data_IF_023728769955
#
_entry.id   IF_023728769955
#
_cell.length_a   1.000
_cell.length_b   1.000
_cell.length_c   1.000
_cell.angle_alpha   90.00
_cell.angle_beta   90.00
_cell.angle_gamma   90.00
#
_symmetry.space_group_name_H-M   'P 1'
#
loop_
_entity.id
_entity.type
_entity.pdbx_description
1 polymer ?
#
# COMPACT_ATOMS: atom_id res chain seq x y z
N UNK A 1 5.00 -34.82 -39.51
CA UNK A 1 5.89 -33.97 -39.03
C UNK A 1 6.29 -33.37 -37.75
N UNK A 2 6.79 -33.29 -36.65
CA UNK A 2 6.88 -33.04 -35.23
C UNK A 2 7.59 -31.30 -35.20
N UNK A 3 6.77 -31.21 -34.52
CA UNK A 3 7.15 -29.19 -33.86
C UNK A 3 7.25 -29.43 -32.54
N UNK A 4 8.57 -29.89 -32.08
CA UNK A 4 8.88 -29.85 -31.16
C UNK A 4 8.72 -28.22 -29.92
N UNK A 5 7.93 -28.66 -28.36
CA UNK A 5 7.46 -27.32 -27.30
C UNK A 5 8.99 -27.56 -27.07
N UNK A 6 9.37 -26.25 -27.10
CA UNK A 6 10.45 -25.27 -26.96
C UNK A 6 10.63 -24.93 -25.12
N UNK A 7 10.68 -25.81 -23.84
CA UNK A 7 10.26 -25.67 -22.91
C UNK A 7 11.91 -24.82 -21.85
N UNK A 8 11.66 -23.56 -22.12
CA UNK A 8 12.67 -23.16 -21.45
C UNK A 8 12.51 -23.26 -19.99
N UNK A 9 13.38 -23.74 -19.50
CA UNK A 9 13.80 -23.97 -18.04
C UNK A 9 14.42 -22.43 -17.78
N UNK A 10 14.25 -22.07 -17.06
CA UNK A 10 15.06 -20.64 -16.15
C UNK A 10 15.86 -20.66 -15.35
N UNK A 11 16.73 -21.33 -15.54
CA UNK A 11 18.52 -21.43 -14.73
C UNK A 11 17.91 -20.24 -13.76
N UNK A 12 17.59 -20.73 -12.51
CA UNK A 12 17.63 -19.80 -11.47
C UNK A 12 19.55 -19.75 -10.91
N UNK A 13 19.81 -19.19 -11.35
CA UNK A 13 21.36 -18.81 -10.59
C UNK A 13 21.62 -18.19 -9.54
N UNK A 14 21.47 -19.38 -8.40
CA UNK A 14 21.72 -19.03 -6.81
C UNK A 14 22.63 -18.02 -6.49
N UNK A 15 22.49 -16.55 -5.92
CA UNK A 15 23.82 -15.82 -5.30
C UNK A 15 24.21 -16.84 -4.34
N UNK A 16 25.07 -17.08 -4.48
CA UNK A 16 25.81 -17.64 -3.43
C UNK A 16 26.87 -16.48 -2.47
N UNK A 17 26.16 -16.55 -1.06
CA UNK A 17 26.11 -14.92 -0.28
C UNK A 17 27.29 -16.09 0.86
N UNK A 18 28.08 -17.21 0.64
CA UNK A 18 28.91 -17.63 1.61
C UNK A 18 30.32 -17.29 2.47
N UNK A 19 30.65 -16.76 2.79
CA UNK A 19 32.24 -16.15 3.13
C UNK A 19 32.86 -17.34 2.56
N UNK A 20 33.88 -17.13 1.91
CA UNK A 20 34.95 -17.97 1.73
C UNK A 20 36.00 -18.65 2.54
N UNK A 21 35.99 -19.39 3.27
CA UNK A 21 37.01 -20.17 4.32
C UNK A 21 36.75 -20.54 5.44
N UNK A 22 35.94 -21.76 5.32
CA UNK A 22 35.91 -22.53 6.68
C UNK A 22 35.70 -23.88 6.32
N UNK A 23 36.62 -25.02 6.91
CA UNK A 23 36.36 -26.49 6.86
C UNK A 23 35.20 -26.96 7.57
N UNK A 24 34.47 -27.83 7.09
CA UNK A 24 33.53 -28.65 7.62
C UNK A 24 33.98 -29.74 8.45
N UNK A 25 33.17 -29.92 9.53
CA UNK A 25 33.23 -30.74 10.70
C UNK A 25 32.13 -31.71 10.80
N UNK A 26 32.05 -32.49 10.57
CA UNK A 26 30.79 -33.59 10.56
C UNK A 26 31.17 -34.40 11.90
N UNK A 27 29.68 -34.25 12.63
CA UNK A 27 29.44 -35.70 13.46
C UNK A 27 28.39 -34.73 14.82
N UNK A 28 27.79 -36.12 14.69
CA UNK A 28 26.73 -36.88 15.23
C UNK A 28 25.25 -35.87 15.88
N UNK A 29 24.55 -37.33 15.74
CA UNK A 29 22.84 -37.21 16.26
C UNK A 29 22.97 -37.64 17.56
N UNK A 30 21.84 -36.86 18.53
CA UNK A 30 21.23 -37.67 19.42
C UNK A 30 19.67 -36.75 19.66
N UNK A 31 18.94 -37.31 19.84
CA UNK A 31 17.97 -37.72 20.08
C UNK A 31 17.19 -36.91 21.24
N UNK A 32 15.64 -37.11 21.44
CA UNK A 32 14.37 -36.11 21.11
C UNK A 32 14.77 -36.42 22.84
N UNK A 33 14.44 -35.03 23.63
CA UNK A 33 13.60 -34.74 24.68
C UNK A 33 12.34 -33.93 24.81
N UNK A 34 11.20 -33.89 25.59
CA UNK A 34 10.36 -33.31 25.29
C UNK A 34 10.02 -31.62 26.09
N UNK A 35 9.43 -30.52 25.95
CA UNK A 35 9.69 -29.72 26.25
C UNK A 35 9.36 -29.22 27.73
N UNK A 36 10.11 -28.84 28.66
CA UNK A 36 10.07 -28.12 29.75
C UNK A 36 9.35 -26.40 29.68
N UNK A 37 8.38 -25.70 29.90
CA UNK A 37 7.69 -24.44 29.90
C UNK A 37 8.75 -23.44 29.72
N UNK A 38 8.95 -22.73 28.82
CA UNK A 38 10.18 -21.68 29.03
C UNK A 38 9.79 -20.78 29.69
N UNK A 39 11.11 -20.33 30.51
CA UNK A 39 11.40 -18.97 31.51
C UNK A 39 11.07 -17.83 30.11
N UNK A 40 10.98 -16.51 30.61
CA UNK A 40 11.42 -15.73 29.70
C UNK A 40 12.59 -15.72 29.09
N UNK A 41 12.33 -15.58 27.53
CA UNK A 41 13.96 -15.25 26.61
C UNK A 41 15.03 -14.07 27.28
N UNK A 42 15.72 -14.31 27.50
CA UNK A 42 16.64 -12.94 27.64
C UNK A 42 16.54 -12.17 26.50
N UNK A 43 16.87 -10.85 26.49
CA UNK A 43 16.94 -10.15 25.32
C UNK A 43 17.69 -10.45 24.37
N UNK A 44 17.48 -10.88 23.02
CA UNK A 44 18.19 -11.98 22.31
C UNK A 44 19.26 -10.94 22.38
N UNK A 45 20.63 -10.66 21.60
CA UNK A 45 21.57 -10.91 21.11
C UNK A 45 21.62 -9.40 20.12
N UNK A 46 21.25 -8.24 21.08
CA UNK A 46 21.33 -7.47 20.12
C UNK A 46 22.50 -6.92 19.71
N UNK A 47 23.92 -6.70 20.26
CA UNK A 47 25.24 -6.56 19.78
C UNK A 47 25.54 -7.12 18.23
N UNK A 48 24.78 -8.25 17.64
CA UNK A 48 25.20 -9.05 16.41
C UNK A 48 24.38 -8.76 15.37
N UNK A 49 23.25 -7.72 15.37
CA UNK A 49 22.47 -8.26 14.50
C UNK A 49 22.74 -7.00 12.80
N UNK A 50 24.13 -6.86 12.83
CA UNK A 50 24.68 -6.80 11.45
C UNK A 50 24.92 -8.00 10.97
N UNK A 51 25.77 -9.40 11.84
CA UNK A 51 25.83 -10.20 11.21
C UNK A 51 24.07 -10.96 10.77
N UNK A 52 23.18 -10.95 11.80
CA UNK A 52 22.17 -11.48 10.99
C UNK A 52 21.33 -10.54 9.90
N UNK A 53 21.29 -9.48 9.73
CA UNK A 53 21.24 -8.73 8.40
C UNK A 53 22.25 -9.61 7.30
N UNK A 54 23.63 -9.39 7.42
CA UNK A 54 24.57 -10.12 6.46
C UNK A 54 24.01 -11.47 6.35
N UNK A 55 23.01 -12.27 6.74
CA UNK A 55 22.95 -13.68 6.94
C UNK A 55 22.44 -14.27 5.43
N UNK A 56 23.15 -15.59 4.50
CA UNK A 56 22.42 -16.03 3.36
C UNK A 56 20.99 -15.55 2.86
N UNK A 57 20.45 -16.28 3.99
CA UNK A 57 18.79 -16.35 3.75
C UNK A 57 17.97 -15.19 3.67
N UNK A 58 18.44 -14.15 4.89
CA UNK A 58 17.61 -13.27 5.31
C UNK A 58 18.61 -11.47 3.58
N UNK A 59 19.38 -12.50 3.27
CA UNK A 59 19.76 -11.55 2.07
C UNK A 59 19.15 -11.84 0.84
N UNK A 60 18.16 -13.34 0.78
CA UNK A 60 17.74 -14.03 -0.38
C UNK A 60 15.99 -13.29 -0.35
N UNK A 61 15.94 -13.76 0.77
CA UNK A 61 14.52 -12.95 0.95
C UNK A 61 14.49 -11.60 1.14
N UNK A 62 15.62 -10.65 1.03
CA UNK A 62 15.60 -9.08 0.54
C UNK A 62 15.58 -8.64 -1.04
N UNK A 63 16.79 -9.46 -1.86
CA UNK A 63 16.65 -9.56 -2.99
C UNK A 63 15.21 -9.87 -3.65
N UNK A 64 14.27 -10.83 -3.44
CA UNK A 64 13.32 -11.43 -3.69
C UNK A 64 12.58 -10.55 -3.67
N UNK A 65 12.21 -9.49 -2.26
CA UNK A 65 11.60 -8.35 -2.02
C UNK A 65 11.62 -7.43 -2.94
N UNK A 66 12.91 -6.91 -3.24
CA UNK A 66 13.43 -5.61 -3.91
C UNK A 66 12.90 -6.10 -5.51
N UNK A 67 13.34 -7.24 -5.72
CA UNK A 67 12.87 -7.52 -7.33
C UNK A 67 11.08 -7.69 -7.52
N UNK A 68 10.69 -8.06 -6.43
CA UNK A 68 8.97 -8.08 -6.69
C UNK A 68 8.61 -6.53 -6.50
N UNK A 69 8.55 -5.66 -5.78
CA UNK A 69 8.70 -4.32 -6.20
C UNK A 69 8.78 -3.67 -7.06
N UNK A 70 9.58 -4.34 -7.92
CA UNK A 70 9.43 -3.73 -9.79
C UNK A 70 9.60 -1.89 -9.22
N UNK A 71 10.63 -1.27 -8.65
CA UNK A 71 10.77 0.20 -8.39
C UNK A 71 12.00 0.84 -9.07
N UNK A 72 11.61 2.01 -9.97
CA UNK A 72 12.31 2.86 -10.32
C UNK A 72 13.92 3.02 -10.00
N UNK A 73 14.92 2.83 -10.69
CA UNK A 73 16.20 3.18 -10.85
C UNK A 73 16.46 4.69 -9.70
N UNK A 74 17.72 4.82 -8.40
CA UNK A 74 17.77 5.94 -7.51
C UNK A 74 18.66 6.83 -8.70
N UNK A 75 19.78 7.48 -8.18
CA UNK A 75 20.76 8.27 -8.59
C UNK A 75 21.54 7.91 -9.55
N UNK A 76 21.85 6.71 -9.35
CA UNK A 76 22.83 5.89 -10.29
C UNK A 76 22.45 5.59 -11.44
N UNK A 77 21.23 5.50 -11.85
CA UNK A 77 20.28 4.81 -12.84
C UNK A 77 20.66 3.06 -12.53
N UNK A 78 21.16 2.58 -11.72
CA UNK A 78 21.41 1.10 -11.68
C UNK A 78 19.66 0.93 -11.64
N UNK A 79 18.93 -0.24 -12.39
CA UNK A 79 17.67 -0.42 -12.41
C UNK A 79 17.93 -2.12 -11.71
N UNK A 80 16.73 -2.78 -11.30
CA UNK A 80 16.35 -3.83 -10.25
C UNK A 80 17.00 -5.07 -11.48
N UNK A 81 16.89 -5.46 -12.50
CA UNK A 81 17.26 -6.58 -12.94
C UNK A 81 19.07 -6.42 -13.01
N UNK A 82 19.46 -5.56 -13.19
CA UNK A 82 21.06 -5.26 -13.08
C UNK A 82 21.92 -5.57 -11.22
N UNK A 83 20.95 -5.68 -10.50
CA UNK A 83 21.06 -5.85 -8.88
C UNK A 83 21.83 -6.98 -8.93
N UNK A 84 21.06 -7.82 -9.70
CA UNK A 84 21.92 -9.30 -8.84
C UNK A 84 23.32 -9.89 -9.62
N UNK A 85 23.79 -9.23 -10.94
CA UNK A 85 25.09 -9.47 -11.61
C UNK A 85 25.90 -8.29 -10.56
N UNK A 86 25.41 -7.44 -10.30
CA UNK A 86 25.99 -6.04 -9.36
C UNK A 86 26.78 -6.97 -8.07
N UNK A 87 25.59 -7.46 -7.27
CA UNK A 87 25.96 -8.24 -5.76
C UNK A 87 27.00 -9.14 -6.28
N UNK A 88 26.73 -10.38 -7.46
CA UNK A 88 27.98 -11.43 -7.33
C UNK A 88 29.47 -10.77 -7.11
N UNK A 89 29.45 -9.90 -8.21
CA UNK A 89 30.66 -9.12 -8.25
C UNK A 89 31.08 -8.38 -6.86
N UNK A 90 30.44 -7.77 -6.48
CA UNK A 90 30.80 -6.35 -5.22
C UNK A 90 30.20 -6.86 -3.54
N UNK A 91 29.62 -8.05 -3.69
CA UNK A 91 29.20 -8.50 -2.25
C UNK A 91 30.10 -8.46 -1.28
N UNK A 92 31.34 -9.34 -1.33
CA UNK A 92 32.42 -9.02 -0.67
C UNK A 92 32.75 -7.73 0.07
N UNK A 93 32.79 -6.74 -0.91
CA UNK A 93 33.11 -5.74 -0.35
C UNK A 93 32.19 -4.90 0.56
N UNK A 94 30.92 -5.02 0.03
CA UNK A 94 29.63 -4.70 0.95
C UNK A 94 30.06 -5.13 2.17
N UNK A 95 29.52 -6.21 2.40
CA UNK A 95 29.74 -6.87 3.06
C UNK A 95 30.63 -6.76 4.31
N UNK A 96 31.87 -6.42 3.95
CA UNK A 96 33.11 -5.76 4.98
C UNK A 96 32.72 -4.33 5.20
N UNK A 97 32.50 -3.70 4.41
CA UNK A 97 31.56 -2.18 4.44
C UNK A 97 30.41 -2.23 5.16
N UNK A 98 29.36 -2.94 5.90
CA UNK A 98 28.48 -3.28 6.00
C UNK A 98 28.73 -3.56 7.73
N UNK A 99 29.92 -5.03 7.75
CA UNK A 99 30.16 -5.53 9.00
C UNK A 99 31.17 -4.63 10.01
N UNK A 100 32.06 -3.33 9.29
CA UNK A 100 33.27 -2.43 9.54
C UNK A 100 32.25 -1.30 9.85
N UNK A 101 31.26 -0.86 9.65
CA UNK A 101 29.93 0.27 9.77
C UNK A 101 30.45 1.36 8.98
N UNK A 102 31.35 1.69 7.35
CA UNK A 102 31.40 2.04 6.71
C UNK A 102 30.83 2.17 5.41
N UNK A 103 29.75 1.33 5.43
CA UNK A 103 28.70 1.63 4.28
C UNK A 103 28.28 3.09 4.23
N UNK A 104 28.43 3.60 2.93
CA UNK A 104 27.89 4.88 2.86
C UNK A 104 26.95 5.33 1.65
N UNK A 105 25.28 5.30 2.35
CA UNK A 105 24.38 5.28 1.21
C UNK A 105 24.54 6.46 0.47
N UNK A 106 23.83 6.41 -0.43
CA UNK A 106 24.05 7.45 -1.95
C UNK A 106 22.76 8.27 -1.64
N UNK A 107 22.59 9.34 -1.72
CA UNK A 107 21.24 10.50 -2.05
C UNK A 107 20.26 9.60 -2.43
N UNK A 108 19.03 10.25 -1.95
CA UNK A 108 18.07 9.60 -2.54
C UNK A 108 17.49 10.58 -3.90
N UNK A 109 16.92 10.15 -5.13
CA UNK A 109 16.22 11.18 -6.38
C UNK A 109 15.09 11.73 -5.81
N UNK A 110 14.90 12.67 -6.25
CA UNK A 110 13.50 12.92 -5.49
C UNK A 110 12.76 13.06 -6.72
N UNK A 111 11.71 12.74 -6.72
CA UNK A 111 10.09 12.57 -7.52
C UNK A 111 8.97 12.77 -6.77
N UNK A 112 8.46 14.10 -7.71
CA UNK A 112 7.43 14.73 -7.44
C UNK A 112 6.06 14.02 -7.65
N UNK A 113 5.01 13.36 -6.92
CA UNK A 113 3.68 12.77 -7.63
C UNK A 113 2.38 13.43 -7.19
N UNK A 114 1.84 13.71 -8.29
CA UNK A 114 0.19 14.63 -8.01
C UNK A 114 -0.70 13.36 -6.57
N UNK A 115 -0.97 14.79 -6.00
CA UNK A 115 -2.03 13.61 -4.89
C UNK A 115 -2.99 13.52 -5.76
N UNK A 116 -3.87 11.99 -5.26
CA UNK A 116 -4.95 11.80 -6.05
C UNK A 116 -6.30 12.74 -5.52
N UNK A 117 -6.67 13.73 -4.56
CA UNK A 117 -7.31 14.25 -3.83
C UNK A 117 -7.00 16.31 -5.12
N UNK A 118 -6.26 16.11 -5.59
CA UNK A 118 -5.53 17.30 -6.24
C UNK A 118 -5.47 18.30 -5.64
N UNK A 119 -4.87 18.23 -4.43
CA UNK A 119 -4.36 18.53 -3.25
C UNK A 119 -2.94 19.22 -3.35
N UNK A 120 -2.31 19.15 -4.57
CA UNK A 120 -0.69 19.25 -4.21
C UNK A 120 0.12 18.45 -4.71
N UNK A 121 1.59 17.94 -4.26
CA UNK A 121 2.53 16.64 -4.73
C UNK A 121 2.79 16.36 -3.83
N UNK A 122 3.28 15.02 -4.27
CA UNK A 122 4.08 13.81 -2.57
C UNK A 122 5.25 13.93 -3.67
N UNK A 123 6.74 14.06 -2.41
CA UNK A 123 7.92 14.14 -2.83
C UNK A 123 8.41 13.06 -2.36
N UNK A 124 8.23 12.21 -3.37
CA UNK A 124 9.15 10.72 -2.87
C UNK A 124 10.60 10.84 -2.58
N UNK A 125 11.40 10.06 -1.99
CA UNK A 125 12.64 10.59 -2.45
C UNK A 125 13.25 8.56 -2.41
N UNK A 126 13.81 8.84 -3.53
CA UNK A 126 13.92 7.02 -4.24
C UNK A 126 15.55 6.76 -3.69
N UNK A 127 15.49 5.56 -3.06
CA UNK A 127 16.75 5.35 -2.71
C UNK A 127 17.45 4.49 -4.45
N UNK A 128 19.01 3.99 -4.09
CA UNK A 128 19.38 3.34 -4.96
C UNK A 128 19.06 1.88 -5.01
N UNK A 129 19.02 1.29 -5.90
CA UNK A 129 18.16 -0.13 -5.66
C UNK A 129 19.23 -1.21 -4.83
N UNK A 130 20.76 -0.70 -4.85
CA UNK A 130 21.36 -1.27 -3.29
C UNK A 130 21.37 -0.70 -2.05
N UNK A 131 21.12 0.52 -1.66
CA UNK A 131 20.46 1.20 -0.92
C UNK A 131 19.08 0.08 -0.25
N UNK A 132 18.18 0.22 -1.13
CA UNK A 132 16.90 -0.54 -1.08
C UNK A 132 17.41 -1.44 -0.76
N UNK A 133 17.84 -2.91 -1.31
CA UNK A 133 18.28 -3.96 -0.87
C UNK A 133 18.62 -4.26 0.45
N UNK A 134 19.83 -3.75 0.86
CA UNK A 134 20.59 -3.43 2.37
C UNK A 134 19.48 -2.75 3.35
N UNK A 135 18.57 -1.35 2.93
CA UNK A 135 17.38 -1.17 4.11
C UNK A 135 16.29 -2.48 3.82
N UNK A 136 15.98 -2.95 3.09
CA UNK A 136 15.53 -4.19 3.09
C UNK A 136 15.88 -5.01 4.21
N UNK A 137 17.15 -5.74 3.95
CA UNK A 137 17.83 -6.99 5.00
C UNK A 137 17.77 -6.37 6.38
N UNK A 138 18.10 -4.45 6.86
CA UNK A 138 17.94 -4.33 8.00
C UNK A 138 16.37 -4.60 8.76
N UNK A 139 15.52 -3.81 7.64
CA UNK A 139 13.98 -4.25 8.07
C UNK A 139 13.04 -5.35 8.64
N UNK A 140 13.74 -6.26 7.55
CA UNK A 140 13.10 -7.47 7.71
C UNK A 140 13.89 -8.03 9.16
N UNK A 141 15.23 -7.74 9.94
CA UNK A 141 15.73 -8.71 11.05
C UNK A 141 14.96 -7.46 12.10
N UNK A 142 14.89 -6.34 12.35
CA UNK A 142 14.51 -5.09 12.99
C UNK A 142 12.85 -5.79 13.40
N UNK A 143 11.93 -6.04 11.62
CA UNK A 143 10.64 -5.93 12.08
C UNK A 143 10.02 -7.29 12.64
N UNK A 144 11.09 -8.61 12.61
CA UNK A 144 11.07 -10.12 13.38
C UNK A 144 11.02 -9.56 15.35
N UNK A 145 12.22 -8.61 15.15
CA UNK A 145 12.32 -8.16 17.10
C UNK A 145 11.38 -7.11 17.37
N UNK A 146 10.77 -5.91 16.71
CA UNK A 146 9.95 -5.19 17.37
C UNK A 146 8.36 -4.83 16.82
N UNK A 147 7.93 -6.13 15.57
CA UNK A 147 6.51 -5.87 15.59
C UNK A 147 6.21 -7.01 16.53
N UNK A 148 6.33 -7.57 17.48
CA UNK A 148 5.78 -7.81 18.66
C UNK A 148 4.94 -7.22 20.03
N UNK A 149 6.26 -6.59 19.78
CA UNK A 149 5.95 -5.34 21.09
C UNK A 149 5.37 -3.75 20.57
N UNK A 150 4.86 -3.73 19.20
CA UNK A 150 4.03 -2.63 18.92
C UNK A 150 2.39 -2.95 19.40
N UNK A 151 1.84 -1.94 19.67
CA UNK A 151 0.32 -1.55 20.26
C UNK A 151 -0.75 -2.35 19.36
N UNK A 152 -1.20 -3.25 19.61
CA UNK A 152 -2.21 -4.45 19.12
C UNK A 152 -3.45 -3.63 18.54
N UNK A 153 -3.27 -2.15 18.68
CA UNK A 153 -4.01 -1.12 17.74
C UNK A 153 -3.82 -0.33 16.42
N UNK A 154 -2.29 -0.96 16.30
CA UNK A 154 -1.68 -0.47 15.19
C UNK A 154 -1.65 -1.33 14.30
N UNK A 155 -2.06 -0.95 12.86
CA UNK A 155 -2.27 -2.26 11.88
C UNK A 155 -1.36 -1.66 10.38
N UNK A 156 -1.06 -0.22 10.56
CA UNK A 156 -0.17 0.12 9.48
C UNK A 156 1.01 -0.39 8.85
N UNK A 157 1.26 -1.08 7.88
CA UNK A 157 2.68 -1.33 7.68
C UNK A 157 3.57 -2.68 8.59
N UNK A 158 2.32 -3.08 8.98
CA UNK A 158 2.76 -4.69 9.92
C UNK A 158 2.22 -5.89 9.02
N UNK A 159 3.13 -6.94 9.58
CA UNK A 159 3.01 -8.67 8.95
C UNK A 159 1.53 -8.76 9.41
N UNK A 160 0.86 -9.44 8.39
CA UNK A 160 -0.78 -10.66 9.57
C UNK A 160 -1.61 -8.97 10.10
N UNK A 161 -1.73 -7.39 9.49
CA UNK A 161 -2.16 -6.54 9.84
C UNK A 161 -2.44 -6.25 8.01
N UNK A 162 -4.43 -5.90 8.78
CA UNK A 162 -4.36 -4.83 7.44
C UNK A 162 -5.60 -4.16 7.15
N UNK A 163 -5.73 -2.80 6.48
CA UNK A 163 -6.71 -2.01 6.36
C UNK A 163 -8.15 -2.29 6.69
N UNK A 164 -8.30 -3.61 6.41
CA UNK A 164 -9.92 -4.19 7.29
C UNK A 164 -10.19 -4.63 8.26
N UNK A 165 -9.19 -4.73 8.92
CA UNK A 165 -8.70 -5.00 10.61
C UNK A 165 -9.07 -3.33 11.79
N UNK A 166 -8.07 -2.58 10.87
CA UNK A 166 -8.42 -1.68 10.96
C UNK A 166 -9.83 -1.13 11.17
N UNK A 167 -10.68 -0.91 10.10
CA UNK A 167 -12.06 -0.47 9.67
C UNK A 167 -12.84 -1.19 10.71
N UNK A 168 -12.82 -2.68 10.81
CA UNK A 168 -13.00 -3.71 11.25
C UNK A 168 -13.63 -3.51 13.20
N UNK A 169 -12.52 -3.25 13.70
CA UNK A 169 -11.88 -2.70 14.81
C UNK A 169 -12.65 -1.22 14.88
N UNK A 170 -12.44 -0.17 14.05
CA UNK A 170 -13.00 0.90 14.35
C UNK A 170 -14.50 1.03 14.19
N UNK A 171 -15.47 -0.35 13.52
CA UNK A 171 -16.86 -0.28 13.59
C UNK A 171 -17.25 -1.13 14.96
N UNK A 172 -16.91 -1.61 15.52
CA UNK A 172 -17.08 -2.68 16.75
C UNK A 172 -17.16 -1.45 18.39
N UNK A 173 -15.76 -0.27 17.96
CA UNK A 173 -15.48 0.88 18.71
C UNK A 173 -17.31 1.10 18.87
N UNK A 174 -17.42 1.66 17.70
CA UNK A 174 -19.16 2.82 17.32
C UNK A 174 -20.20 2.13 17.56
N UNK A 175 -19.39 0.59 17.47
CA UNK A 175 -21.29 -1.05 18.15
C UNK A 175 -20.95 -0.40 19.79
N UNK A 176 -20.38 -0.74 20.29
CA UNK A 176 -19.92 -0.59 21.92
C UNK A 176 -20.25 0.53 22.09
N UNK A 177 -21.07 1.68 21.50
CA UNK A 177 -21.70 3.14 21.81
C UNK A 177 -20.24 4.03 21.94
N UNK A 178 -19.42 4.23 21.01
CA UNK A 178 -18.62 5.52 21.21
C UNK A 178 -18.93 6.16 20.05
N UNK A 179 -19.78 6.88 19.99
CA UNK A 179 -20.73 7.50 19.16
C UNK A 179 -19.74 8.89 18.40
N UNK A 180 -18.31 9.28 18.82
CA UNK A 180 -17.82 10.34 18.55
C UNK A 180 -16.11 9.93 18.54
N UNK A 181 -15.53 10.30 17.22
CA UNK A 181 -14.54 10.57 16.58
C UNK A 181 -13.28 11.28 16.99
N UNK A 182 -12.37 11.09 17.65
CA UNK A 182 -10.78 12.23 17.31
C UNK A 182 -10.34 11.90 16.15
N UNK A 183 -10.40 12.35 14.73
CA UNK A 183 -9.97 11.99 13.81
C UNK A 183 -8.11 13.26 13.48
N UNK A 184 -7.54 12.57 13.67
CA UNK A 184 -6.05 12.88 13.97
C UNK A 184 -4.97 12.94 12.62
N UNK A 185 -4.55 14.07 12.05
CA UNK A 185 -3.65 13.89 10.61
C UNK A 185 -2.54 14.61 11.16
N UNK A 186 -1.56 13.84 11.19
CA UNK A 186 -0.33 14.45 11.12
C UNK A 186 0.04 15.43 10.34
N UNK A 187 0.56 16.77 10.02
CA UNK A 187 1.21 17.40 9.26
C UNK A 187 2.38 16.75 8.95
N UNK A 188 2.47 16.82 7.70
CA UNK A 188 3.61 15.89 6.45
C UNK A 188 4.81 15.06 7.41
N UNK A 189 4.42 14.21 8.20
CA UNK A 189 4.36 13.44 9.22
C UNK A 189 5.98 12.84 8.64
N UNK A 190 6.19 11.98 7.51
CA UNK A 190 7.45 11.31 7.15
C UNK A 190 8.51 11.99 6.79
N UNK A 191 8.20 13.64 6.64
CA UNK A 191 9.51 15.17 6.16
C UNK A 191 9.99 15.83 7.42
N UNK A 192 8.62 15.27 8.84
CA UNK A 192 9.41 15.93 10.19
C UNK A 192 9.39 15.17 11.27
N UNK A 193 10.04 14.14 11.02
CA UNK A 193 10.72 13.15 11.92
C UNK A 193 11.83 13.69 12.43
N UNK A 194 12.13 14.34 13.78
CA UNK A 194 13.57 14.33 14.08
C UNK A 194 13.94 13.34 14.42
N UNK A 195 15.37 13.84 14.20
CA UNK A 195 16.36 12.33 13.79
C UNK A 195 17.01 11.87 15.00
N UNK A 196 17.46 12.83 15.77
CA UNK A 196 17.82 12.42 17.01
C UNK A 196 16.95 11.91 18.34
N UNK A 197 15.57 12.01 18.29
CA UNK A 197 14.75 11.50 18.30
C UNK A 197 14.35 10.16 18.23
N UNK A 198 14.33 10.11 16.96
CA UNK A 198 14.71 8.59 16.56
C UNK A 198 15.18 7.56 16.51
N UNK A 199 16.87 8.34 16.55
CA UNK A 199 17.92 7.24 16.70
C UNK A 199 17.92 7.11 18.05
N UNK A 200 17.66 8.18 19.32
CA UNK A 200 17.27 7.61 20.36
C UNK A 200 15.86 6.82 21.06
N UNK A 201 14.85 6.76 20.49
CA UNK A 201 13.97 5.26 20.69
C UNK A 201 14.79 4.02 19.47
N UNK A 202 15.76 4.17 18.39
CA UNK A 202 16.68 3.20 18.32
C UNK A 202 17.60 2.39 19.26
N UNK A 203 18.37 3.51 19.54
CA UNK A 203 19.28 3.21 20.56
C UNK A 203 19.02 2.70 21.96
N UNK A 204 17.53 2.84 22.15
CA UNK A 204 16.99 1.44 23.50
C UNK A 204 16.52 0.41 23.19
N UNK A 205 16.59 0.25 22.01
CA UNK A 205 16.47 -1.47 21.29
C UNK A 205 17.44 -2.00 20.77
N UNK A 206 18.98 -1.37 20.53
CA UNK A 206 19.57 -1.48 19.69
C UNK A 206 20.60 -1.12 19.99
N UNK A 207 21.58 -2.38 20.58
CA UNK A 207 23.20 -2.11 21.03
C UNK A 207 24.06 -2.21 20.03
N UNK A 208 24.31 -2.50 18.62
CA UNK A 208 24.77 -2.94 17.43
C UNK A 208 25.41 -1.12 16.89
N UNK A 209 26.38 -0.24 17.32
CA UNK A 209 26.71 0.54 17.09
C UNK A 209 26.75 1.04 15.48
N UNK A 210 27.17 -0.53 14.59
CA UNK A 210 27.32 -0.54 13.35
C UNK A 210 26.16 -0.17 12.78
N UNK A 211 24.94 -0.88 13.20
CA UNK A 211 23.56 -0.84 12.51
C UNK A 211 23.21 0.58 13.12
N UNK A 212 23.16 0.98 14.08
CA UNK A 212 22.91 2.87 14.54
C UNK A 212 23.64 3.94 13.68
N UNK A 213 24.96 3.26 13.40
CA UNK A 213 25.89 4.03 12.59
C UNK A 213 25.11 4.24 11.00
N UNK A 214 24.60 2.77 10.54
CA UNK A 214 23.99 2.87 9.38
C UNK A 214 22.57 3.15 9.20
N UNK A 215 21.70 3.36 9.75
CA UNK A 215 20.67 3.52 10.47
C UNK A 215 21.02 5.58 10.09
N UNK A 216 21.31 5.87 10.57
CA UNK A 216 21.65 7.36 10.92
C UNK A 216 22.39 7.93 9.42
N UNK A 217 23.24 7.03 9.08
CA UNK A 217 23.72 7.22 7.57
C UNK A 217 22.47 7.30 6.47
N UNK A 218 21.80 6.61 6.54
CA UNK A 218 20.43 6.50 5.81
C UNK A 218 19.13 7.22 5.86
N UNK A 219 19.11 8.30 6.94
CA UNK A 219 18.46 9.01 7.51
C UNK A 219 19.63 10.31 7.01
N UNK A 220 20.16 10.69 7.03
CA UNK A 220 21.61 12.20 6.54
C UNK A 220 21.77 11.45 5.18
N UNK A 221 21.85 11.00 4.49
CA UNK A 221 22.25 10.44 3.11
C UNK A 221 21.49 11.47 2.37
N UNK A 222 21.09 12.77 2.32
CA UNK A 222 20.28 13.51 1.54
C UNK A 222 19.10 13.18 0.27
N UNK A 223 19.25 14.53 -0.32
CA UNK A 223 18.15 14.34 -1.44
C UNK A 223 18.53 15.00 -2.45
N UNK A 224 18.86 14.34 -3.88
CA UNK A 224 19.52 15.03 -4.92
C UNK A 224 17.81 15.42 -5.66
N UNK A 225 18.21 16.72 -5.88
CA UNK A 225 16.90 17.40 -6.67
C UNK A 225 17.63 18.05 -8.32
N UNK A 226 17.46 17.84 -8.96
CA UNK A 226 17.73 18.75 -10.08
C UNK A 226 19.24 18.60 -10.65
N UNK A 227 20.37 17.32 -9.80
CA UNK A 227 21.77 17.26 -9.90
C UNK A 227 22.63 18.20 -8.68
N UNK A 228 21.58 19.03 -8.02
CA UNK A 228 22.43 19.01 -6.69
C UNK A 228 21.47 18.01 -5.48
N UNK A 229 22.77 18.21 -4.42
CA UNK A 229 22.03 17.61 -3.57
C UNK A 229 22.37 18.36 -2.15
N UNK A 230 21.02 18.08 -1.67
CA UNK A 230 20.62 18.79 -0.15
C UNK A 230 20.88 17.85 0.80
N UNK A 231 21.33 18.36 1.94
CA UNK A 231 21.52 17.55 3.44
C UNK A 231 20.24 17.38 3.98
N UNK A 232 19.49 16.25 4.51
CA UNK A 232 18.20 16.27 5.28
C UNK A 232 18.50 16.16 6.84
N UNK A 233 18.05 17.46 7.25
CA UNK A 233 18.03 17.82 8.60
C UNK A 233 16.86 16.70 9.39
N UNK A 234 16.15 16.75 9.05
CA UNK A 234 14.76 16.07 10.04
C UNK A 234 13.81 15.47 8.80
N UNK A 235 13.15 14.36 9.03
CA UNK A 235 12.38 13.22 8.08
C UNK A 235 13.16 12.20 7.50
N UNK A 236 11.86 11.30 7.23
CA UNK A 236 12.33 9.86 6.69
C UNK A 236 11.97 10.07 5.55
N UNK A 237 13.26 9.23 4.49
CA UNK A 237 12.68 9.30 3.08
C UNK A 237 11.30 9.06 2.24
N UNK A 238 10.41 9.13 1.94
CA UNK A 238 9.20 8.37 1.44
C UNK A 238 9.26 7.66 0.21
N UNK A 239 10.04 6.57 0.40
CA UNK A 239 10.33 5.43 -0.83
C UNK A 239 11.44 4.01 -0.14
N UNK A 240 11.55 4.70 0.75
CA UNK A 240 13.15 3.08 1.28
C UNK A 240 12.03 2.29 1.94
N UNK A 241 12.32 1.04 1.97
CA UNK A 241 11.92 0.25 2.49
C UNK A 241 11.80 0.20 4.23
N UNK A 242 12.52 0.69 4.65
CA UNK A 242 13.34 1.29 6.48
C UNK A 242 11.87 1.93 7.20
N UNK A 243 11.90 3.15 6.09
CA UNK A 243 11.09 4.40 6.72
C UNK A 243 9.25 3.72 6.63
N UNK A 244 8.52 2.83 6.67
CA UNK A 244 8.06 2.44 7.31
C UNK A 244 7.61 1.37 9.04
N UNK A 245 8.94 0.90 8.87
CA UNK A 245 8.67 0.36 10.54
C UNK A 245 9.67 1.48 11.34
N UNK A 246 10.52 2.58 10.88
CA UNK A 246 10.81 3.64 11.71
C UNK A 246 9.57 4.53 12.21
N UNK A 247 8.65 4.77 11.15
CA UNK A 247 7.23 5.32 11.46
C UNK A 247 6.44 4.63 12.39
N UNK A 248 6.59 3.54 12.60
CA UNK A 248 5.60 2.94 13.61
C UNK A 248 6.76 2.93 14.75
N UNK A 249 7.48 3.02 14.84
CA UNK A 249 8.62 3.32 16.63
C UNK A 249 8.23 4.24 16.53
N UNK A 250 8.60 5.65 16.04
CA UNK A 250 8.23 7.28 16.19
C UNK A 250 6.85 7.41 17.21
N UNK A 251 5.76 6.06 16.42
CA UNK A 251 4.44 6.82 16.62
C UNK A 251 3.61 5.34 18.09
N UNK A 252 4.63 4.62 17.92
CA UNK A 252 4.65 3.42 19.28
C UNK A 252 4.47 4.52 20.38
N UNK A 253 5.30 5.56 20.67
CA UNK A 253 4.62 6.49 21.62
C UNK A 253 4.16 6.52 21.90
N UNK A 254 3.21 7.29 21.35
CA UNK A 254 1.88 7.75 21.38
C UNK A 254 0.88 6.60 21.14
N UNK A 255 0.85 5.73 20.59
CA UNK A 255 -0.15 4.52 21.07
C UNK A 255 -0.28 3.99 22.45
N UNK A 256 1.45 3.74 23.14
CA UNK A 256 1.65 3.72 24.21
C UNK A 256 0.57 4.57 24.88
N UNK A 257 0.81 5.84 24.92
CA UNK A 257 0.07 6.97 25.91
C UNK A 257 -1.61 6.82 25.76
N UNK A 258 -1.86 6.41 24.23
CA UNK A 258 -3.39 6.23 24.60
C UNK A 258 -3.93 5.22 25.29
N UNK A 259 -3.15 3.91 25.27
CA UNK A 259 -3.55 2.63 25.88
C UNK A 259 -3.29 3.35 27.59
N UNK A 260 -2.11 3.71 27.69
CA UNK A 260 -2.24 4.28 29.15
C UNK A 260 -3.21 5.21 29.73
N UNK A 261 -3.85 5.91 29.16
CA UNK A 261 -5.22 6.72 29.39
C UNK A 261 -6.71 5.92 29.08
N UNK A 262 -6.55 4.49 28.66
CA UNK A 262 -7.41 3.57 28.63
C UNK A 262 -8.05 4.05 27.22
N UNK A 263 -7.58 4.89 26.63
CA UNK A 263 -8.31 5.43 25.15
C UNK A 263 -8.98 4.34 24.51
N UNK A 264 -9.73 3.93 23.45
CA UNK A 264 -9.97 3.12 22.61
C UNK A 264 -9.58 3.78 21.19
N UNK A 265 -8.44 3.12 20.39
CA UNK A 265 -8.17 3.85 19.17
C UNK A 265 -7.77 2.89 18.28
N UNK A 266 -7.77 3.40 16.77
CA UNK A 266 -7.29 2.57 15.88
C UNK A 266 -6.30 3.44 14.77
N UNK A 267 -4.96 3.18 14.77
CA UNK A 267 -4.03 3.62 14.37
C UNK A 267 -3.69 2.68 12.87
N UNK A 268 -3.54 3.79 11.58
CA UNK A 268 -2.93 3.06 10.48
C UNK A 268 -1.94 3.87 9.62
N UNK A 269 -0.79 3.52 10.07
CA UNK A 269 0.08 4.24 9.92
C UNK A 269 0.26 5.57 10.48
N UNK A 270 -0.10 6.73 9.52
CA UNK A 270 0.07 8.49 10.58
C UNK A 270 -1.44 8.61 10.43
N UNK A 271 -2.90 7.93 10.00
CA UNK A 271 -4.39 8.09 10.56
C UNK A 271 -4.39 7.37 11.58
N UNK A 272 -4.76 8.32 12.41
CA UNK A 272 -5.24 7.75 14.11
C UNK A 272 -6.64 8.55 14.11
N UNK A 273 -7.56 7.53 14.71
CA UNK A 273 -8.38 7.48 14.75
C UNK A 273 -8.86 6.78 16.44
N UNK A 274 -9.09 8.20 17.25
CA UNK A 274 -9.58 7.80 18.99
C UNK A 274 -11.07 7.73 19.17
N UNK A 275 -12.01 7.07 19.46
CA UNK A 275 -13.47 6.43 19.85
C UNK A 275 -13.77 7.31 20.99
N UNK A 276 -14.75 7.93 21.45
CA UNK A 276 -14.83 9.01 22.75
C UNK A 276 -16.78 8.84 22.77
N UNK A 277 -17.47 8.36 23.77
CA UNK A 277 -18.67 8.58 24.13
C UNK A 277 -19.35 9.89 23.67
N UNK A 278 -18.36 11.25 23.60
CA UNK A 278 -19.54 11.90 23.92
C UNK A 278 -18.41 13.46 22.98
N UNK A 279 -19.08 14.42 22.56
CA UNK A 279 -18.43 15.50 21.72
C UNK A 279 -17.28 16.03 22.63
N UNK A 280 -17.82 16.71 24.17
CA UNK A 280 -16.80 16.92 25.17
C UNK A 280 -15.85 16.35 25.29
N UNK A 281 -16.05 14.84 25.90
CA UNK A 281 -14.91 14.08 25.88
C UNK A 281 -13.80 14.38 24.42
N UNK A 282 -14.38 14.03 23.19
CA UNK A 282 -13.38 14.67 22.02
C UNK A 282 -12.85 15.48 22.43
N UNK A 283 -13.27 16.61 22.58
CA UNK A 283 -12.68 18.23 22.86
C UNK A 283 -11.24 17.67 23.59
N UNK A 284 -11.82 17.40 24.57
CA UNK A 284 -10.49 17.27 25.79
C UNK A 284 -9.50 16.09 25.30
N UNK A 285 -9.76 15.22 24.40
CA UNK A 285 -8.43 14.25 23.95
C UNK A 285 -8.00 14.47 22.41
N UNK A 286 -9.15 15.66 22.03
CA UNK A 286 -7.98 16.63 21.21
C UNK A 286 -7.10 17.42 21.18
N UNK A 287 -7.32 18.03 22.43
CA UNK A 287 -6.40 19.03 22.81
C UNK A 287 -5.41 18.39 23.75
N UNK A 288 -5.44 17.75 24.34
CA UNK A 288 -4.24 16.69 25.26
C UNK A 288 -3.53 16.20 24.37
N UNK A 289 -4.09 15.49 23.52
CA UNK A 289 -3.18 14.19 22.61
C UNK A 289 -2.27 15.25 21.56
N UNK A 290 -2.59 16.27 21.28
CA UNK A 290 -2.36 17.56 20.25
C UNK A 290 -1.27 18.18 21.07
N UNK A 291 -1.85 18.98 22.42
CA UNK A 291 0.02 19.22 23.30
C UNK A 291 1.13 17.55 23.21
N UNK A 292 0.49 16.47 23.48
CA UNK A 292 1.48 15.31 23.63
C UNK A 292 2.42 15.39 22.35
N UNK A 293 1.92 15.37 21.35
CA UNK A 293 2.68 14.97 19.68
C UNK A 293 3.22 16.08 19.70
N UNK A 294 2.40 17.25 19.84
CA UNK A 294 3.75 18.75 19.54
C UNK A 294 4.63 19.24 20.26
N UNK A 295 4.53 18.64 21.52
CA UNK A 295 5.50 18.88 22.96
C UNK A 295 6.74 17.74 23.02
N UNK A 296 5.80 16.27 23.16
CA UNK A 296 6.88 15.14 23.66
C UNK A 296 7.31 14.38 22.00
N UNK A 297 6.79 14.26 20.75
CA UNK A 297 6.61 13.64 19.70
C UNK A 297 7.34 14.69 18.78
N UNK A 298 7.96 15.96 19.42
CA UNK A 298 7.84 17.08 18.48
C UNK A 298 7.39 16.74 16.13
N UNK A 299 6.23 16.43 16.85
CA UNK A 299 5.32 16.44 15.35
C UNK A 299 4.44 17.47 15.70
N UNK A 300 3.80 17.47 14.22
CA UNK A 300 3.03 18.91 14.07
C UNK A 300 1.72 18.30 13.86
N UNK A 301 0.47 18.30 14.44
CA UNK A 301 -0.99 17.95 14.13
C UNK A 301 -1.75 19.20 13.09
N UNK A 302 -2.30 18.47 11.83
CA UNK A 302 -2.97 18.98 10.85
C UNK A 302 -4.46 19.35 11.31
N UNK A 303 -4.83 21.19 11.93
CA UNK A 303 -5.46 21.40 12.57
C UNK A 303 -6.77 21.15 11.54
N UNK A 304 -6.38 21.89 10.01
CA UNK A 304 -6.98 21.63 9.12
C UNK A 304 -8.17 20.48 8.62
N UNK A 305 -7.33 20.06 8.80
CA UNK A 305 -8.23 18.29 8.80
C UNK A 305 -8.75 17.21 9.91
N UNK A 306 -8.18 17.75 11.06
CA UNK A 306 -8.21 16.90 12.15
C UNK A 306 -9.27 17.52 12.95
N UNK A 307 -10.16 16.58 13.07
CA UNK A 307 -11.37 17.14 13.81
C UNK A 307 -12.15 16.53 14.93
N UNK A 308 -13.08 16.74 15.77
CA UNK A 308 -14.02 15.76 16.65
C UNK A 308 -14.99 15.70 15.67
N UNK A 309 -15.96 14.96 15.35
CA UNK A 309 -17.06 14.01 14.87
C UNK A 309 -17.81 13.34 14.67
N UNK A 310 -19.02 12.75 14.50
CA UNK A 310 -19.87 11.49 14.31
C UNK A 310 -18.82 11.09 13.12
N UNK A 311 -18.60 9.74 13.73
CA UNK A 311 -17.60 8.49 12.77
C UNK A 311 -18.54 8.65 11.40
N UNK A 312 -20.24 8.68 11.30
CA UNK A 312 -20.35 8.81 9.75
C UNK A 312 -20.51 10.16 8.80
N UNK A 313 -19.41 11.08 9.34
CA UNK A 313 -18.65 12.67 9.08
C UNK A 313 -17.26 12.41 8.37
N UNK A 314 -17.13 11.24 8.97
CA UNK A 314 -15.77 11.10 8.78
C UNK A 314 -15.83 9.96 8.09
N UNK A 315 -14.15 9.63 7.50
CA UNK A 315 -13.77 8.87 6.85
C UNK A 315 -12.44 8.23 7.39
N UNK A 316 -12.46 6.59 7.29
CA UNK A 316 -10.98 6.22 7.82
C UNK A 316 -10.96 5.15 6.97
N UNK A 317 -9.49 4.74 6.29
CA UNK A 317 -8.90 4.31 4.75
C UNK A 317 -10.26 4.19 3.80
N UNK A 318 -10.81 5.05 3.33
CA UNK A 318 -11.75 4.94 2.05
C UNK A 318 -12.76 4.83 2.67
N UNK A 319 -13.28 3.82 3.87
CA UNK A 319 -14.96 3.56 4.52
C UNK A 319 -15.37 4.67 5.36
N UNK A 320 -16.63 4.75 5.53
CA UNK A 320 -17.06 5.29 6.50
C UNK A 320 -18.46 4.50 6.88
N UNK A 321 -18.92 5.05 8.25
CA UNK A 321 -19.99 4.24 8.97
C UNK A 321 -21.40 4.54 8.44
N UNK A 322 -22.30 3.85 8.55
CA UNK A 322 -24.01 4.19 8.87
C UNK A 322 -24.41 5.09 9.93
N UNK A 323 -25.37 6.18 10.19
CA UNK A 323 -25.80 6.25 11.65
C UNK A 323 -27.24 5.23 11.74
N UNK A 324 -27.35 5.22 13.17
CA UNK A 324 -28.56 4.34 13.52
C UNK A 324 -28.07 3.31 14.29
N UNK A 325 -28.99 1.75 14.77
CA UNK A 325 -28.46 1.24 15.53
C UNK A 325 -27.98 -0.06 15.18
N UNK A 326 -27.77 0.05 13.54
CA UNK A 326 -27.07 -1.03 12.95
C UNK A 326 -25.60 -0.20 11.64
N UNK A 327 -24.71 -0.53 12.99
CA UNK A 327 -23.31 0.05 12.18
C UNK A 327 -23.26 -0.52 10.95
N UNK A 328 -23.16 -0.04 9.35
CA UNK A 328 -22.65 -0.80 8.87
C UNK A 328 -21.21 0.03 7.99
N UNK A 329 -20.58 -0.67 7.60
CA UNK A 329 -19.07 -0.10 7.20
C UNK A 329 -19.64 0.00 5.27
N UNK A 330 -19.42 1.40 4.54
CA UNK A 330 -20.00 1.73 4.16
C UNK A 330 -18.93 2.38 3.05
N UNK A 331 -19.05 2.53 1.65
CA UNK A 331 -17.47 2.83 0.98
C UNK A 331 -17.52 4.61 0.98
N UNK A 332 -16.61 5.34 1.56
CA UNK A 332 -16.42 6.61 1.26
C UNK A 332 -17.00 7.33 0.28
N UNK A 333 -17.86 8.29 0.03
CA UNK A 333 -18.40 9.27 -1.37
C UNK A 333 -16.75 9.22 -1.92
N UNK A 334 -15.95 9.74 -1.53
CA UNK A 334 -14.67 10.48 -2.24
C UNK A 334 -13.97 9.51 -3.05
N UNK A 335 -14.50 8.06 -2.28
CA UNK A 335 -13.76 6.46 -3.21
C UNK A 335 -14.75 6.37 -4.02
N UNK A 336 -15.52 6.36 -4.42
CA UNK A 336 -17.12 5.96 -5.33
C UNK A 336 -16.98 7.30 -6.01
N UNK A 337 -16.33 8.48 -6.05
CA UNK A 337 -15.89 9.43 -7.33
C UNK A 337 -14.45 9.15 -7.73
N UNK A 338 -13.91 8.68 -7.18
CA UNK A 338 -11.93 8.08 -7.61
C UNK A 338 -12.64 6.70 -8.73
N UNK A 339 -13.18 5.70 -8.39
CA UNK A 339 -13.57 5.02 -8.72
C UNK A 339 -14.02 5.24 -10.20
N UNK A 340 -15.56 5.77 -10.04
CA UNK A 340 -15.95 7.13 -11.33
C UNK A 340 -15.31 7.23 -12.41
N UNK A 341 -14.34 8.17 -11.65
CA UNK A 341 -13.19 9.23 -12.67
C UNK A 341 -12.40 8.19 -13.38
N UNK A 342 -12.05 7.30 -12.47
CA UNK A 342 -10.86 6.68 -13.44
C UNK A 342 -11.93 5.34 -14.46
N UNK A 343 -12.83 4.94 -14.22
CA UNK A 343 -13.33 4.07 -15.45
C UNK A 343 -13.98 5.13 -16.29
N UNK A 344 -14.31 6.45 -16.08
CA UNK A 344 -14.42 7.44 -16.94
C UNK A 344 -13.28 7.71 -18.04
N UNK A 345 -12.28 7.95 -17.15
CA UNK A 345 -10.35 7.87 -18.30
C UNK A 345 -10.56 6.62 -19.36
N UNK A 346 -10.37 5.54 -18.77
CA UNK A 346 -10.59 4.31 -19.29
C UNK A 346 -11.34 3.93 -20.77
N UNK A 347 -12.62 4.42 -20.34
CA UNK A 347 -13.86 5.03 -21.14
C UNK A 347 -13.74 5.65 -22.11
N UNK A 348 -12.66 6.87 -21.53
CA UNK A 348 -12.39 7.86 -23.11
C UNK A 348 -11.54 7.17 -24.12
N UNK A 349 -10.72 6.49 -24.02
CA UNK A 349 -9.77 6.22 -24.82
C UNK A 349 -10.09 5.35 -25.49
N UNK A 350 -11.68 4.40 -25.50
CA UNK A 350 -11.88 3.34 -26.39
C UNK A 350 -11.82 3.89 -27.97
N UNK A 351 -12.03 5.23 -28.21
CA UNK A 351 -12.02 5.76 -29.90
C UNK A 351 -10.67 5.61 -30.59
N UNK A 352 -9.37 4.80 -29.78
CA UNK A 352 -8.31 4.53 -30.64
C UNK A 352 -7.42 3.16 -29.95
N UNK A 353 -8.11 2.50 -29.54
CA UNK A 353 -7.93 1.39 -28.65
C UNK A 353 -8.58 -0.05 -28.79
N UNK A 354 -8.41 -1.32 -28.65
CA UNK A 354 -9.41 -2.10 -29.04
C UNK A 354 -10.24 -2.16 -27.97
N UNK A 355 -11.17 -2.79 -27.83
CA UNK A 355 -12.48 -3.29 -26.69
C UNK A 355 -11.79 -4.18 -26.08
N UNK A 356 -10.46 -5.28 -26.50
CA UNK A 356 -10.56 -6.38 -25.70
C UNK A 356 -9.51 -5.44 -24.83
N UNK A 357 -8.03 -4.75 -24.87
CA UNK A 357 -6.99 -4.24 -24.41
C UNK A 357 -8.01 -3.04 -23.51
N UNK A 358 -9.02 -2.40 -23.64
CA UNK A 358 -10.07 -1.57 -22.83
C UNK A 358 -10.88 -1.97 -21.83
N UNK A 359 -11.15 -3.98 -22.09
CA UNK A 359 -11.64 -5.06 -21.15
C UNK A 359 -10.67 -5.05 -20.37
N UNK A 360 -9.15 -5.86 -20.79
CA UNK A 360 -8.32 -6.26 -19.86
C UNK A 360 -8.28 -5.36 -18.48
N UNK A 361 -7.57 -4.02 -19.08
CA UNK A 361 -7.34 -2.61 -18.59
C UNK A 361 -8.38 -2.28 -17.44
N UNK A 362 -10.16 -2.42 -17.49
CA UNK A 362 -11.44 -2.60 -16.55
C UNK A 362 -11.34 -3.54 -15.73
N UNK A 363 -10.73 -4.65 -16.37
CA UNK A 363 -10.89 -5.76 -15.26
C UNK A 363 -10.25 -6.37 -14.31
N UNK A 364 -8.87 -5.45 -14.55
CA UNK A 364 -7.57 -5.33 -13.82
C UNK A 364 -7.96 -4.51 -12.42
N UNK A 365 -8.66 -3.52 -12.82
CA UNK A 365 -9.06 -1.96 -11.74
C UNK A 365 -10.34 -2.18 -10.97
N UNK A 366 -10.81 -2.98 -11.89
CA UNK A 366 -12.37 -3.64 -11.11
C UNK A 366 -11.90 -4.47 -9.67
N UNK A 367 -11.19 -5.71 -10.31
CA UNK A 367 -10.50 -6.83 -9.51
C UNK A 367 -9.80 -6.49 -8.15
N UNK A 368 -9.03 -5.62 -8.72
CA UNK A 368 -8.45 -4.45 -7.53
C UNK A 368 -8.73 -3.92 -6.14
N UNK A 369 -9.95 -3.02 -7.02
CA UNK A 369 -10.73 -2.00 -6.43
C UNK A 369 -11.96 -3.05 -5.46
N UNK A 370 -12.67 -4.00 -6.03
CA UNK A 370 -13.28 -5.27 -5.34
C UNK A 370 -12.50 -5.87 -4.10
N UNK A 371 -11.44 -6.18 -4.67
CA UNK A 371 -10.27 -6.91 -3.61
C UNK A 371 -10.59 -5.94 -1.77
N UNK A 372 -10.50 -4.52 -2.34
CA UNK A 372 -10.30 -3.84 -1.07
C UNK A 372 -11.75 -3.11 -0.92
N UNK A 373 -12.56 -2.76 -1.63
CA UNK A 373 -13.57 -2.13 -1.31
C UNK A 373 -15.29 -3.21 -1.32
N UNK A 374 -14.99 -4.53 -1.51
CA UNK A 374 -15.85 -5.63 -1.38
C UNK A 374 -16.06 -5.95 0.15
N UNK A 375 -14.99 -5.02 0.96
CA UNK A 375 -15.26 -5.35 2.01
C UNK A 375 -16.46 -4.42 2.90
N UNK A 376 -17.32 -3.59 2.32
CA UNK A 376 -18.20 -2.82 2.54
C UNK A 376 -19.77 -3.77 2.66
N UNK A 377 -20.68 -2.94 3.77
CA UNK A 377 -21.69 -4.15 4.30
C UNK A 377 -22.97 -3.83 3.29
N UNK A 378 -22.84 -2.57 2.42
CA UNK A 378 -24.06 -2.07 1.56
C UNK A 378 -23.79 -2.50 -0.21
N UNK A 379 -24.06 -3.81 -0.49
CA UNK A 379 -23.69 -4.78 -1.65
C UNK A 379 -24.77 -3.88 -2.87
N UNK A 380 -25.67 -3.05 -2.62
CA UNK A 380 -26.10 -2.36 -3.25
C UNK A 380 -25.39 -1.59 -3.97
N UNK A 381 -24.95 -0.68 -3.45
CA UNK A 381 -23.65 -0.09 -4.16
C UNK A 381 -22.77 -0.45 -4.90
N UNK A 382 -22.31 -1.70 -5.07
CA UNK A 382 -21.42 -2.31 -5.78
C UNK A 382 -22.21 -3.22 -7.23
N UNK A 383 -23.57 -3.04 -7.17
CA UNK A 383 -24.49 -3.79 -8.01
C UNK A 383 -24.68 -2.74 -8.45
N UNK A 384 -24.94 -1.58 -7.64
CA UNK A 384 -25.13 0.09 -9.24
C UNK A 384 -23.99 0.39 -9.67
N UNK A 385 -22.70 0.85 -9.27
CA UNK A 385 -21.20 0.48 -9.90
C UNK A 385 -21.10 -0.26 -10.98
N UNK A 386 -21.43 -1.67 -10.80
CA UNK A 386 -21.69 -2.79 -11.66
C UNK A 386 -22.23 -2.35 -13.13
N UNK A 387 -23.72 -1.75 -12.98
CA UNK A 387 -24.89 -1.61 -13.44
C UNK A 387 -24.00 -0.34 -14.49
N UNK A 388 -23.55 0.75 -13.72
CA UNK A 388 -23.11 2.35 -14.37
C UNK A 388 -21.81 1.39 -14.99
N UNK A 389 -21.08 0.99 -15.00
CA UNK A 389 -19.79 0.58 -15.63
C UNK A 389 -20.38 0.09 -17.01
N UNK A 390 -21.42 -0.74 -17.08
CA UNK A 390 -22.14 -1.81 -18.06
C UNK A 390 -22.32 -0.38 -19.22
N UNK A 391 -23.09 0.56 -18.30
CA UNK A 391 -23.63 1.93 -19.68
C UNK A 391 -22.73 1.90 -19.98
N UNK A 392 -21.70 2.91 -19.47
CA UNK A 392 -20.30 3.52 -20.29
C UNK A 392 -19.86 3.00 -21.27
N UNK A 393 -19.88 1.16 -20.65
CA UNK A 393 -19.48 0.39 -22.03
C UNK A 393 -20.21 0.28 -23.01
N UNK A 394 -21.99 0.14 -22.80
CA UNK A 394 -22.36 0.64 -24.33
C UNK A 394 -22.28 1.34 -24.87
N UNK A 395 -21.99 2.71 -24.16
CA UNK A 395 -22.17 4.26 -24.69
C UNK A 395 -20.71 4.17 -25.67
N UNK A 396 -19.95 3.75 -24.93
CA UNK A 396 -18.73 3.77 -25.56
C UNK A 396 -18.44 3.08 -26.91
N UNK A 397 -19.17 1.90 -26.88
CA UNK A 397 -19.14 1.12 -28.00
C UNK A 397 -20.25 1.37 -29.37
N UNK A 398 -21.11 2.30 -28.94
CA UNK A 398 -22.06 3.19 -29.78
C UNK A 398 -21.25 4.05 -30.27
N UNK A 399 -20.77 4.60 -29.73
CA UNK A 399 -19.33 5.94 -30.51
C UNK A 399 -18.60 5.19 -31.33
N UNK A 400 -17.58 3.84 -30.85
CA UNK A 400 -16.89 3.18 -32.08
C UNK A 400 -17.64 2.90 -33.21
N UNK A 401 -18.92 2.42 -33.27
CA UNK A 401 -19.96 2.25 -34.42
C UNK A 401 -20.45 3.57 -34.94
N UNK A 402 -19.89 4.64 -35.69
CA UNK A 402 -19.57 5.46 -36.35
C UNK A 402 -21.14 6.36 -36.91
N UNK A 403 -21.38 4.93 -37.86
CA UNK A 403 -22.68 5.24 -38.64
C UNK A 403 -23.75 4.24 -38.61
N UNK A 404 -25.02 4.91 -38.85
CA UNK A 404 -25.85 3.87 -38.40
C UNK A 404 -26.25 2.28 -39.24
N UNK A 405 -25.49 2.63 -40.38
CA UNK A 405 -25.18 0.99 -40.97
C UNK A 405 -24.78 0.16 -40.07
N UNK A 406 -23.55 0.66 -39.51
CA UNK A 406 -22.49 -0.37 -38.94
C UNK A 406 -23.36 -0.80 -37.24
N UNK A 407 -24.09 0.53 -36.84
CA UNK A 407 -24.79 0.06 -35.51
C UNK A 407 -25.66 -0.91 -36.28
N UNK A 408 -26.67 -1.04 -36.80
CA UNK A 408 -27.31 -1.75 -37.21
C UNK A 408 -27.11 -3.38 -37.45
N UNK A 409 -25.69 -3.35 -38.26
CA UNK A 409 -25.11 -4.57 -38.35
C UNK A 409 -24.82 -5.33 -37.46
N UNK A 410 -24.12 -4.31 -36.57
CA UNK A 410 -23.58 -4.55 -34.84
C UNK A 410 -24.49 -5.81 -34.22
N UNK A 411 -25.60 -5.02 -33.88
CA UNK A 411 -26.95 -5.01 -33.26
C UNK A 411 -27.94 -6.40 -33.97
N UNK A 412 -27.84 -6.59 -34.58
CA UNK A 412 -28.56 -7.74 -35.80
C UNK A 412 -27.27 -8.90 -35.21
N UNK A 413 -26.07 -8.49 -35.50
CA UNK A 413 -25.03 -9.83 -35.29
C UNK A 413 -24.88 -10.25 -33.96
N UNK A 414 -25.62 -9.25 -33.04
CA UNK A 414 -25.91 -9.88 -32.01
C UNK A 414 -27.43 -10.37 -30.88
N UNK A 415 -28.02 -10.58 -31.70
CA UNK A 415 -29.47 -11.14 -31.73
C UNK A 415 -30.19 -10.02 -31.63
N UNK A 416 -29.97 -8.84 -31.37
CA UNK A 416 -31.01 -8.12 -32.36
C UNK A 416 -32.23 -8.02 -33.10
N UNK A 417 -33.39 -7.75 -33.12
CA UNK A 417 -34.05 -7.87 -33.88
C UNK A 417 -34.01 -6.83 -35.39
N UNK A 418 -34.58 -7.48 -36.65
CA UNK A 418 -33.98 -6.03 -37.18
C UNK A 418 -34.95 -5.11 -37.41
N UNK A 419 -35.80 -4.56 -37.06
CA UNK A 419 -36.73 -3.77 -36.72
C UNK A 419 -36.35 -2.86 -35.19
N UNK A 420 -35.82 -3.57 -34.50
CA UNK A 420 -35.65 -3.06 -33.15
C UNK A 420 -34.08 -2.02 -33.02
N UNK A 421 -33.29 -2.91 -33.87
CA UNK A 421 -31.88 -2.53 -34.27
C UNK A 421 -31.70 -1.21 -35.47
N UNK A 422 -32.69 -0.97 -36.52
CA UNK A 422 -32.78 -0.38 -37.26
C UNK A 422 -33.59 0.80 -36.42
N UNK A 423 -34.57 1.09 -35.90
CA UNK A 423 -35.28 2.34 -35.09
C UNK A 423 -33.93 2.60 -34.11
N UNK A 424 -33.33 1.72 -33.70
CA UNK A 424 -32.54 2.32 -32.48
C UNK A 424 -30.78 2.71 -33.48
N UNK A 425 -30.72 2.30 -34.28
CA UNK A 425 -29.50 2.76 -35.28
C UNK A 425 -29.92 4.44 -36.10
N UNK A 426 -31.02 4.34 -36.31
CA UNK A 426 -31.46 5.91 -36.76
C UNK A 426 -31.53 7.11 -35.79
N UNK A 427 -31.87 6.38 -34.28
CA UNK A 427 -31.91 7.57 -33.78
C UNK A 427 -31.21 8.35 -33.43
N UNK A 428 -31.31 9.50 -33.06
CA UNK A 428 -30.78 11.03 -33.21
C UNK A 428 -30.12 10.86 -32.12
N UNK A 429 -30.54 10.22 -30.66
CA UNK A 429 -30.28 10.64 -29.16
C UNK A 429 -29.10 10.27 -29.06
N UNK A 430 -28.46 10.77 -28.05
CA UNK A 430 -27.02 10.97 -27.98
C UNK A 430 -26.56 9.30 -27.24
N UNK A 431 -24.95 9.20 -27.18
CA UNK A 431 -24.45 7.55 -26.70
C UNK A 431 -25.10 6.74 -25.36
N UNK A 432 -25.12 8.24 -24.68
CA UNK A 432 -25.50 7.64 -23.29
C UNK A 432 -27.31 7.58 -23.21
N UNK A 433 -27.80 8.28 -23.95
CA UNK A 433 -29.25 7.76 -23.62
C UNK A 433 -29.73 6.18 -23.87
N UNK A 434 -28.91 5.81 -25.15
CA UNK A 434 -29.22 5.37 -25.79
C UNK A 434 -28.41 3.51 -25.43
N UNK A 435 -27.50 3.55 -24.27
CA UNK A 435 -26.83 2.91 -23.92
C UNK A 435 -27.66 2.30 -22.58
N UNK A 436 -28.97 2.72 -22.27
CA UNK A 436 -30.53 2.44 -22.16
C UNK A 436 -31.55 1.72 -22.89
N UNK A 437 -30.96 1.86 -24.16
CA UNK A 437 -32.43 1.18 -24.62
C UNK A 437 -32.24 -0.25 -24.43
N UNK A 438 -33.37 -0.76 -24.69
CA UNK A 438 -33.55 -2.28 -24.90
C UNK A 438 -32.81 -2.91 -26.21
N UNK A 439 -32.23 -1.91 -27.30
CA UNK A 439 -31.64 -3.01 -27.85
C UNK A 439 -30.18 -2.89 -27.67
N UNK A 440 -29.49 -2.20 -27.07
CA UNK A 440 -28.08 -2.01 -26.52
C UNK A 440 -28.51 -3.05 -25.12
N UNK A 441 -29.68 -3.20 -24.57
CA UNK A 441 -29.19 -4.14 -23.36
C UNK A 441 -29.41 -5.63 -23.53
N UNK A 442 -29.93 -5.77 -25.05
CA UNK A 442 -30.03 -7.45 -25.98
C UNK A 442 -28.74 -7.44 -26.46
N UNK A 443 -28.28 -6.72 -26.92
CA UNK A 443 -27.26 -7.31 -28.06
C UNK A 443 -25.68 -6.63 -26.94
N UNK A 444 -26.09 -5.75 -26.58
CA UNK A 444 -24.72 -5.41 -25.14
C UNK A 444 -25.35 -5.88 -24.07
N UNK A 445 -25.69 -7.49 -24.25
CA UNK A 445 -26.28 -8.19 -22.54
C UNK A 445 -24.99 -7.96 -21.46
N UNK A 446 -25.29 -8.14 -20.33
CA UNK A 446 -24.42 -8.85 -18.96
C UNK A 446 -23.51 -9.51 -19.65
N UNK A 447 -24.18 -11.38 -20.15
CA UNK A 447 -23.64 -12.56 -20.70
C UNK A 447 -22.11 -12.10 -21.62
N UNK A 448 -22.46 -10.98 -22.59
CA UNK A 448 -21.85 -10.23 -23.61
C UNK A 448 -20.26 -9.66 -22.84
N UNK A 449 -20.79 -8.90 -21.78
CA UNK A 449 -19.64 -8.33 -20.95
C UNK A 449 -18.91 -8.94 -20.39
N UNK A 450 -19.35 -10.07 -20.03
CA UNK A 450 -19.13 -11.73 -18.51
C UNK A 450 -18.03 -11.93 -19.95
N UNK A 451 -18.09 -12.22 -21.43
CA UNK A 451 -17.38 -13.24 -22.16
C UNK A 451 -16.25 -12.40 -22.62
N UNK A 452 -16.59 -11.29 -22.15
CA UNK A 452 -15.60 -10.32 -22.75
C UNK A 452 -14.35 -9.91 -21.52
N UNK A 453 -14.49 -10.75 -20.43
CA UNK A 453 -13.52 -10.89 -19.18
C UNK A 453 -14.31 -9.70 -17.75
N UNK A 454 -15.54 -9.08 -18.12
CA UNK A 454 -15.45 -7.66 -17.16
C UNK A 454 -16.26 -8.16 -15.78
N UNK A 455 -15.37 -8.01 -14.75
CA UNK A 455 -15.86 -8.29 -13.80
C UNK A 455 -16.90 -8.15 -13.33
N UNK A 456 -17.93 -8.68 -11.91
CA UNK A 456 -18.79 -7.92 -11.05
C UNK A 456 -18.24 -7.57 -9.70
N UNK A 457 -18.59 -6.28 -9.14
CA UNK A 457 -17.98 -5.83 -8.33
C UNK A 457 -18.58 -6.85 -7.11
N UNK A 458 -19.93 -7.25 -7.45
CA UNK A 458 -20.82 -7.99 -6.54
C UNK A 458 -21.14 -9.69 -6.61
N UNK A 459 -21.06 -10.09 -5.71
CA UNK A 459 -21.14 -11.75 -6.08
C UNK A 459 -19.72 -12.20 -6.43
N UNK A 460 -19.51 -13.78 -6.50
CA UNK A 460 -18.62 -14.78 -7.19
C UNK A 460 -18.75 -14.09 -8.46
N UNK A 461 -17.44 -14.46 -8.52
CA UNK A 461 -16.96 -14.49 -10.48
C UNK A 461 -16.74 -16.53 -10.80
#
# INVERSE_FOLDING_TARGET
>A
MNLESDKRQSAQSELDFSPRGEARKVGRQEVESLPAMGEPESPANTCRIMEEVCERDNLREALQRVKSNKGSAGVDGMTIDDLSAYLKEHWPVIREQLLSGTYEPKPVRRVEIPKPDGGGVRKLGIPTVLDRFVQQAVMQVLQRQWDPTFSQHSYGFRPGRSAHQAVAQAQQYIVAGYGWVVDLDLEKFFDRVNHDKLMGQIANRVEDKRLLKLIRAFLNAGVMENGLVSPSVEGTPQGGPLSPLLSNLVLDELDRELERRGHRFVRYADDSNIYVRSERAGQRVMESITHFITHKLKLKVNESKSAVARPQERKFLGFSFTAGPEVKRVIAPKALERFKQRIREITRKVKGVSIKTTMEELASYMRGWRGYFGFCETPEVLIALTRWVRLRLRAALWRQWKTPRRRRAELIARGVTERLASNTAGSGRGPWHLARSKALSVGLSNAYFRSLGLPSLFGTC
#
